data_IF_964477485183
#
_entry.id   IF_964477485183
#
_cell.length_a   1.000
_cell.length_b   1.000
_cell.length_c   1.000
_cell.angle_alpha   90.00
_cell.angle_beta   90.00
_cell.angle_gamma   90.00
#
_symmetry.space_group_name_H-M   'P 1'
#
loop_
_entity.id
_entity.type
_entity.pdbx_description
1 polymer ?
#
# COMPACT_ATOMS: atom_id res chain seq x y z
N UNK A 1 0.28 -14.26 -15.09
CA UNK A 1 1.57 -13.23 -14.49
C UNK A 1 1.70 -14.44 -12.78
N UNK A 2 2.70 -14.29 -12.50
CA UNK A 2 3.04 -14.78 -10.86
C UNK A 2 3.07 -13.38 -9.85
N UNK A 3 2.58 -13.92 -8.79
CA UNK A 3 2.08 -12.95 -7.88
C UNK A 3 3.70 -12.07 -7.71
N UNK A 4 5.27 -12.59 -7.68
CA UNK A 4 6.45 -11.98 -6.93
C UNK A 4 6.68 -11.48 -8.32
N UNK A 5 6.44 -11.48 -9.23
CA UNK A 5 6.77 -10.62 -10.92
C UNK A 5 5.33 -9.46 -10.47
N UNK A 6 4.47 -9.78 -10.30
CA UNK A 6 3.32 -8.81 -10.00
C UNK A 6 3.84 -7.44 -9.09
N UNK A 7 4.28 -8.19 -7.89
CA UNK A 7 4.95 -7.65 -6.58
C UNK A 7 6.06 -6.83 -7.64
N UNK A 8 7.04 -7.23 -7.94
CA UNK A 8 8.45 -6.35 -8.79
C UNK A 8 7.59 -5.10 -9.65
N UNK A 9 6.74 -5.21 -10.47
CA UNK A 9 6.24 -4.50 -11.18
C UNK A 9 5.40 -3.10 -10.47
N UNK A 10 4.88 -3.75 -9.68
CA UNK A 10 4.12 -2.41 -8.74
C UNK A 10 4.79 -2.06 -8.02
N UNK A 11 6.04 -2.47 -7.54
CA UNK A 11 7.04 -1.71 -6.61
C UNK A 11 8.03 -0.50 -7.56
N UNK A 12 7.50 -0.95 -8.88
CA UNK A 12 8.71 -0.10 -10.08
C UNK A 12 7.82 1.28 -10.27
N UNK A 13 6.44 0.61 -10.13
CA UNK A 13 5.32 1.68 -10.83
C UNK A 13 5.14 2.83 -9.40
N UNK A 14 5.20 1.75 -8.01
CA UNK A 14 5.16 2.88 -7.20
C UNK A 14 6.46 3.79 -7.19
N UNK A 15 7.71 3.64 -7.25
CA UNK A 15 8.64 4.37 -6.91
C UNK A 15 8.16 5.31 -8.34
N UNK A 16 8.48 5.05 -9.55
CA UNK A 16 8.05 6.32 -10.54
C UNK A 16 6.45 7.32 -10.00
N UNK A 17 5.93 6.71 -9.57
CA UNK A 17 4.87 7.28 -8.91
C UNK A 17 4.74 8.33 -7.67
N UNK A 18 5.99 8.14 -7.00
CA UNK A 18 5.69 8.42 -5.32
C UNK A 18 7.44 8.69 -5.41
N UNK A 19 8.07 9.30 -6.11
CA UNK A 19 9.67 9.74 -6.11
C UNK A 19 9.43 9.60 -4.49
N UNK A 20 10.77 9.35 -4.23
CA UNK A 20 11.41 9.36 -2.93
C UNK A 20 10.50 8.64 -1.98
N UNK A 21 9.57 7.96 -1.93
CA UNK A 21 9.06 6.95 -1.23
C UNK A 21 9.92 5.87 -0.84
N UNK A 22 9.85 5.40 0.67
CA UNK A 22 10.76 4.30 0.93
C UNK A 22 9.44 2.59 0.84
N UNK A 23 9.94 1.89 0.17
CA UNK A 23 9.05 1.01 -0.20
C UNK A 23 10.12 -0.72 0.51
N UNK A 24 8.92 -0.91 1.45
CA UNK A 24 9.23 -2.50 2.34
C UNK A 24 8.73 -3.22 2.06
N UNK A 25 9.69 -4.50 1.88
CA UNK A 25 8.51 -5.54 1.47
C UNK A 25 8.62 -6.43 3.49
N UNK A 26 7.23 -6.55 3.60
CA UNK A 26 7.37 -6.86 5.10
C UNK A 26 7.12 -8.62 5.17
N UNK A 27 7.90 -9.62 5.69
CA UNK A 27 8.04 -10.90 5.75
C UNK A 27 8.11 -11.28 6.64
N UNK A 28 8.14 -10.92 7.91
CA UNK A 28 8.73 -11.53 9.29
C UNK A 28 6.80 -11.89 9.64
N UNK A 29 5.60 -11.49 9.26
CA UNK A 29 4.31 -12.03 9.80
C UNK A 29 3.36 -12.26 8.97
N UNK A 30 2.88 -13.52 9.45
CA UNK A 30 2.12 -14.19 8.29
C UNK A 30 0.54 -13.09 8.33
N UNK A 31 0.08 -12.73 7.41
CA UNK A 31 -1.07 -12.79 7.34
C UNK A 31 -0.81 -10.62 6.92
N UNK A 32 0.50 -9.88 7.38
CA UNK A 32 0.69 -8.84 7.52
C UNK A 32 0.86 -8.40 5.97
N UNK A 33 0.26 -7.08 5.28
CA UNK A 33 0.84 -6.96 3.98
C UNK A 33 1.90 -6.89 3.79
N UNK A 34 2.14 -7.18 2.16
CA UNK A 34 3.40 -7.20 1.59
C UNK A 34 4.35 -6.36 1.45
N UNK A 35 3.51 -4.96 1.55
CA UNK A 35 4.19 -3.70 1.38
C UNK A 35 3.96 -2.80 1.98
N UNK A 36 4.95 -1.97 2.50
CA UNK A 36 4.77 -0.94 3.70
C UNK A 36 5.25 0.23 2.48
N UNK A 37 4.66 1.20 2.26
CA UNK A 37 5.09 2.45 1.53
C UNK A 37 5.21 3.34 2.33
N UNK A 38 5.98 4.54 2.14
CA UNK A 38 6.09 5.72 3.26
C UNK A 38 6.50 7.12 2.70
N UNK A 39 5.58 7.70 2.41
CA UNK A 39 5.66 8.98 1.32
C UNK A 39 5.35 10.30 2.46
N UNK A 40 6.26 10.85 2.20
CA UNK A 40 6.33 12.44 3.07
C UNK A 40 5.68 11.94 4.49
N UNK A 41 4.42 12.23 4.90
CA UNK A 41 3.86 12.00 6.17
C UNK A 41 2.97 11.30 6.00
N UNK A 42 2.98 10.37 5.10
CA UNK A 42 1.97 9.41 4.82
C UNK A 42 2.70 7.94 4.73
N UNK A 43 1.78 6.97 4.87
CA UNK A 43 1.81 5.40 4.87
C UNK A 43 0.61 4.95 4.36
N UNK A 44 1.00 3.72 3.45
CA UNK A 44 0.10 2.41 2.93
C UNK A 44 1.01 1.24 3.53
N UNK A 45 -0.19 0.34 3.58
CA UNK A 45 -0.12 -1.35 3.28
C UNK A 45 -0.30 -1.62 2.21
N UNK A 46 -0.08 -2.05 1.30
CA UNK A 46 -0.62 -2.64 0.36
C UNK A 46 0.20 -4.22 0.12
N UNK A 47 -1.10 -5.52 -0.47
CA UNK A 47 -1.10 -6.60 -0.36
C UNK A 47 -1.16 -6.85 -1.50
N UNK A 48 -0.12 -7.88 -2.31
CA UNK A 48 -0.56 -8.07 -3.47
C UNK A 48 -0.79 -9.24 -3.92
N UNK A 49 -1.81 -9.56 -4.94
CA UNK A 49 -2.45 -11.18 -5.51
C UNK A 49 -1.83 -11.23 -6.64
N UNK A 50 -2.49 -12.37 -7.21
CA UNK A 50 -1.63 -12.28 -8.58
C UNK A 50 -2.92 -12.40 -9.61
N UNK A 51 -4.36 -12.20 -9.10
CA UNK A 51 -5.81 -12.16 -9.53
C UNK A 51 -6.52 -11.44 -8.55
N UNK A 52 -7.35 -10.68 -9.36
CA UNK A 52 -8.50 -10.22 -8.19
C UNK A 52 -9.39 -12.00 -7.33
N UNK A 53 -9.18 -12.82 -8.25
CA UNK A 53 -10.07 -14.12 -7.48
C UNK A 53 -9.22 -14.96 -6.49
N UNK A 54 -7.45 -14.88 -6.93
CA UNK A 54 -7.08 -15.09 -5.77
C UNK A 54 -7.44 -15.54 -4.55
N UNK A 55 -7.28 -16.32 -3.35
CA UNK A 55 -7.84 -16.57 -2.16
C UNK A 55 -6.87 -15.86 -1.56
N UNK A 56 -8.11 -15.03 -0.21
CA UNK A 56 -7.45 -14.41 0.78
C UNK A 56 -7.47 -15.66 2.29
N UNK A 57 -6.67 -14.99 3.25
CA UNK A 57 -6.63 -15.96 4.02
C UNK A 57 -7.09 -14.84 5.33
N UNK A 58 -8.07 -15.06 6.29
CA UNK A 58 -8.72 -14.40 7.32
C UNK A 58 -8.08 -13.15 7.62
N UNK A 59 -6.91 -13.36 8.20
CA UNK A 59 -5.95 -12.22 8.69
C UNK A 59 -5.37 -11.21 8.02
N UNK A 60 -5.27 -11.88 6.52
CA UNK A 60 -5.51 -10.39 5.36
C UNK A 60 -6.11 -9.81 5.39
N UNK A 61 -7.26 -10.20 5.46
CA UNK A 61 -8.68 -9.15 5.06
C UNK A 61 -8.52 -8.36 6.34
N UNK A 62 -8.46 -8.81 7.65
CA UNK A 62 -8.28 -8.43 8.67
C UNK A 62 -7.29 -7.02 8.96
N UNK A 63 -6.12 -7.22 8.47
CA UNK A 63 -5.05 -6.20 8.47
C UNK A 63 -5.15 -5.32 7.54
N UNK A 64 -5.69 -5.73 6.35
CA UNK A 64 -6.11 -4.20 5.85
C UNK A 64 -7.25 -3.61 5.77
N UNK A 65 -8.58 -4.00 6.17
CA UNK A 65 -9.14 -3.33 6.80
C UNK A 65 -8.85 -2.36 7.80
N UNK A 66 -8.16 -3.03 9.01
CA UNK A 66 -7.45 -2.06 9.94
C UNK A 66 -6.82 -1.27 9.84
N UNK A 67 -5.93 -1.19 8.40
CA UNK A 67 -4.44 -0.07 8.48
C UNK A 67 -5.57 0.79 7.23
N UNK A 68 -6.48 0.33 6.71
CA UNK A 68 -7.40 1.55 5.70
C UNK A 68 -7.77 2.60 6.74
N UNK A 69 -8.73 2.26 7.67
CA UNK A 69 -9.28 2.71 8.66
C UNK A 69 -7.99 3.79 9.00
N UNK A 70 -6.74 3.65 9.06
CA UNK A 70 -5.67 4.45 9.75
C UNK A 70 -5.32 5.35 8.44
N UNK A 71 -4.83 4.88 7.35
CA UNK A 71 -4.69 5.45 6.38
C UNK A 71 -4.54 4.69 5.21
N UNK A 72 -4.26 4.38 4.14
CA UNK A 72 -4.72 3.30 3.33
C UNK A 72 -3.79 2.15 3.37
N UNK A 73 -4.58 1.09 2.88
CA UNK A 73 -4.33 -0.14 2.90
C UNK A 73 -5.33 -0.56 1.55
N UNK A 74 -4.57 -1.48 0.68
CA UNK A 74 -5.46 -2.65 -0.21
C UNK A 74 -4.94 -3.48 -0.83
N UNK A 75 -5.53 -4.76 -1.07
CA UNK A 75 -5.39 -5.50 -1.96
C UNK A 75 -5.09 -4.85 -3.28
N UNK A 76 -4.03 -5.42 -3.91
CA UNK A 76 -3.61 -4.72 -5.71
C UNK A 76 -3.15 -5.89 -6.42
N UNK A 77 -4.06 -6.24 -7.68
CA UNK A 77 -3.87 -7.26 -8.65
C UNK A 77 -3.84 -6.06 -9.44
N UNK A 78 -3.85 -7.69 -11.28
CA UNK A 78 -3.48 -6.45 -12.16
C UNK A 78 -4.66 -6.06 -12.79
N UNK A 79 -5.84 -6.83 -12.00
CA UNK A 79 -6.66 -5.99 -12.52
C UNK A 79 -7.54 -4.54 -12.13
N UNK A 80 -6.77 -4.20 -11.15
CA UNK A 80 -6.92 -3.34 -10.05
C UNK A 80 -5.89 -2.27 -9.77
N UNK A 81 -4.86 -2.78 -10.70
CA UNK A 81 -3.60 -2.08 -10.10
C UNK A 81 -3.87 -0.04 -10.21
N UNK A 82 -4.29 0.32 -11.56
CA UNK A 82 -4.25 1.58 -11.79
C UNK A 82 -5.05 2.28 -10.98
N UNK A 83 -6.55 1.32 -10.45
CA UNK A 83 -7.43 2.25 -9.90
C UNK A 83 -6.94 2.54 -7.88
N UNK A 84 -6.21 0.88 -7.78
CA UNK A 84 -5.39 1.34 -6.56
C UNK A 84 -4.34 2.36 -6.26
N UNK A 85 -3.39 2.63 -7.11
CA UNK A 85 -2.60 3.78 -7.36
C UNK A 85 -2.73 5.03 -7.60
N UNK A 86 -4.16 5.36 -8.41
CA UNK A 86 -5.24 6.22 -8.35
C UNK A 86 -5.56 7.07 -7.07
N UNK A 87 -5.80 5.96 -6.35
CA UNK A 87 -6.45 6.08 -5.10
C UNK A 87 -5.53 6.64 -4.19
N UNK A 88 -4.34 5.92 -4.31
CA UNK A 88 -3.52 6.22 -2.99
C UNK A 88 -2.44 7.29 -3.28
N UNK A 89 -2.36 7.70 -4.76
CA UNK A 89 -2.39 9.22 -5.20
C UNK A 89 -2.61 10.28 -4.63
N UNK A 90 -4.08 10.17 -4.29
CA UNK A 90 -5.12 10.85 -3.78
C UNK A 90 -5.19 10.79 -2.27
N UNK A 91 -4.82 9.75 -2.11
CA UNK A 91 -5.15 9.79 -0.28
C UNK A 91 -3.48 10.21 -0.27
N UNK A 92 -2.21 10.30 -0.65
CA UNK A 92 -0.72 11.18 -0.19
C UNK A 92 -0.60 12.66 -0.76
N UNK A 93 -2.13 12.73 -1.15
CA UNK A 93 -2.22 14.34 -1.44
C UNK A 93 -2.80 15.08 -0.06
N UNK A 94 -3.57 14.12 0.61
CA UNK A 94 -4.73 14.93 1.26
C UNK A 94 -3.70 15.74 2.26
N UNK A 95 -4.21 16.96 2.75
CA UNK A 95 -3.26 17.50 3.40
C UNK A 95 -3.46 17.21 5.14
N UNK A 96 -2.68 16.99 6.07
CA UNK A 96 -3.16 16.89 7.57
C UNK A 96 -2.91 18.51 7.70
N UNK A 97 -4.24 18.90 8.19
CA UNK A 97 -4.45 20.56 8.58
C UNK A 97 -3.75 20.55 9.85
N UNK A 98 -3.61 19.45 10.96
CA UNK A 98 -3.32 19.88 12.61
C UNK A 98 -2.53 19.03 12.57
N UNK A 99 -0.86 19.37 12.76
CA UNK A 99 0.46 19.43 13.11
C UNK A 99 0.90 19.79 14.77
N UNK A 100 1.38 18.94 15.22
CA UNK A 100 2.17 19.66 16.52
C UNK A 100 3.18 20.21 15.95
N UNK A 101 3.37 21.30 16.23
CA UNK A 101 4.32 22.60 15.54
C UNK A 101 5.09 22.70 16.91
N UNK A 102 6.80 22.51 16.83
CA UNK A 102 7.44 21.82 18.17
C UNK A 102 7.62 23.71 18.18
N UNK A 103 7.70 24.84 17.31
CA UNK A 103 7.86 25.87 17.03
C UNK A 103 7.21 27.15 18.42
N UNK A 104 6.12 26.39 18.55
CA UNK A 104 4.99 27.14 19.31
C UNK A 104 5.48 26.81 20.77
#
# INVERSE_FOLDING_TARGET
MLEKDFQRTLIQDLKQRFPGALIFKNESRQGLPDLTVLYKDKWALLECKASKDASHRPNQDYYIDRANEMSFASFVYPENKGDVLNALEQAFRTHRKTRFSKSE
#
